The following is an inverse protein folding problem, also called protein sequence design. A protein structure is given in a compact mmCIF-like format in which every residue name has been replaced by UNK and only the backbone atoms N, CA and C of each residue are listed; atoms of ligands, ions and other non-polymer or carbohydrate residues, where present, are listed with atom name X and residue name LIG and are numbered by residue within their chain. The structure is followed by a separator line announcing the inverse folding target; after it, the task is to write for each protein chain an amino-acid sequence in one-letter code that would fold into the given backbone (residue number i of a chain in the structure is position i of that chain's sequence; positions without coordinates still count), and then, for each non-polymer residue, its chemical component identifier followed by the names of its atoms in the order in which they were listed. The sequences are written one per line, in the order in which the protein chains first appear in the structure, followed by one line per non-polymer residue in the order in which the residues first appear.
data_IF_122193752804
#
_entry.id   IF_122193752804
#
_cell.length_a   1.000
_cell.length_b   1.000
_cell.length_c   1.000
_cell.angle_alpha   90.00
_cell.angle_beta   90.00
_cell.angle_gamma   90.00
#
_symmetry.space_group_name_H-M   'P 1'
#
loop_
_entity.id
_entity.type
_entity.pdbx_description
1 polymer ?
#
# COMPACT_ATOMS: atom_id res chain seq x y z
N UNK A 1 27.42 -6.44 -11.78
CA UNK A 1 28.39 -5.73 -12.56
C UNK A 1 27.99 -4.68 -11.26
N UNK A 2 29.21 -3.43 -11.43
CA UNK A 2 29.70 -2.63 -11.30
C UNK A 2 29.50 -1.73 -12.18
N UNK A 3 28.51 -1.01 -12.27
CA UNK A 3 28.05 0.05 -13.00
C UNK A 3 29.26 0.96 -13.27
N UNK A 4 29.37 1.63 -14.46
CA UNK A 4 30.57 2.71 -14.80
C UNK A 4 30.11 4.11 -13.90
N UNK A 5 29.17 4.30 -12.86
CA UNK A 5 29.24 5.51 -12.48
C UNK A 5 27.78 5.98 -13.40
N UNK A 6 26.74 5.11 -14.03
CA UNK A 6 26.52 6.02 -14.85
C UNK A 6 24.74 5.87 -14.01
N UNK A 7 23.99 7.28 -13.97
CA UNK A 7 22.54 7.36 -13.42
C UNK A 7 21.70 6.42 -14.36
N UNK A 8 20.87 6.00 -14.00
CA UNK A 8 19.92 4.76 -14.81
C UNK A 8 18.45 5.87 -14.21
N UNK A 9 17.57 6.14 -15.09
CA UNK A 9 16.08 6.37 -14.56
C UNK A 9 15.54 5.41 -14.24
N UNK A 10 14.82 5.18 -12.90
CA UNK A 10 14.12 3.89 -12.70
C UNK A 10 12.78 3.92 -13.22
N UNK A 11 12.54 5.22 -13.17
CA UNK A 11 10.77 5.42 -13.60
C UNK A 11 10.27 6.63 -12.70
N UNK A 12 9.28 6.77 -12.69
CA UNK A 12 8.72 7.93 -12.28
C UNK A 12 7.75 7.89 -11.13
N UNK A 13 7.77 8.42 -10.00
CA UNK A 13 6.81 7.96 -9.11
C UNK A 13 5.80 8.35 -9.07
N UNK A 14 5.24 9.24 -9.94
CA UNK A 14 3.95 9.81 -10.49
C UNK A 14 3.10 8.65 -11.25
N UNK A 15 2.09 8.03 -10.62
CA UNK A 15 1.38 7.39 -11.82
C UNK A 15 0.54 7.93 -13.03
N UNK A 16 0.80 6.83 -13.78
CA UNK A 16 0.30 7.31 -14.89
C UNK A 16 -1.39 7.48 -14.85
N UNK A 17 -2.20 6.42 -14.42
CA UNK A 17 -3.73 6.93 -13.99
C UNK A 17 -4.09 6.88 -12.82
N UNK A 18 -4.69 7.76 -12.23
CA UNK A 18 -5.56 7.09 -11.20
C UNK A 18 -6.80 7.13 -11.18
N UNK A 19 -7.31 6.28 -10.47
CA UNK A 19 -9.31 5.92 -10.98
C UNK A 19 -9.64 5.75 -9.41
N UNK A 20 -11.05 6.57 -9.30
CA UNK A 20 -12.00 6.11 -8.40
C UNK A 20 -12.84 5.63 -8.76
N UNK A 21 -13.81 4.72 -8.32
CA UNK A 21 -15.24 4.41 -8.80
C UNK A 21 -16.08 4.51 -7.43
N UNK A 22 -16.77 5.23 -7.31
CA UNK A 22 -18.24 5.41 -6.19
C UNK A 22 -19.06 5.21 -6.96
N UNK A 23 -20.08 4.05 -6.26
CA UNK A 23 -21.51 4.03 -6.29
C UNK A 23 -22.47 3.48 -4.70
N UNK A 24 -23.12 4.55 -4.69
CA UNK A 24 -24.02 4.59 -3.92
C UNK A 24 -25.35 4.33 -4.42
N UNK A 25 -25.94 2.67 -3.59
CA UNK A 25 -27.09 2.28 -3.76
C UNK A 25 -28.16 2.59 -2.39
N UNK A 26 -29.60 2.71 -3.00
CA UNK A 26 -30.62 3.05 -2.00
C UNK A 26 -32.03 2.32 -2.50
N UNK A 27 -32.21 0.83 -1.35
CA UNK A 27 -33.06 0.30 -1.66
C UNK A 27 -34.20 0.38 -0.45
N UNK A 28 -35.27 0.61 -0.46
CA UNK A 28 -36.15 0.67 0.68
C UNK A 28 -35.68 1.00 1.65
N UNK A 29 -35.02 2.35 1.85
CA UNK A 29 -34.06 2.57 3.19
C UNK A 29 -33.12 1.61 3.34
N UNK A 30 -32.65 1.01 2.87
CA UNK A 30 -31.08 0.14 2.96
C UNK A 30 -30.27 1.13 2.15
N UNK A 31 -29.02 1.48 2.44
CA UNK A 31 -28.03 2.08 1.65
C UNK A 31 -26.55 1.31 2.09
N UNK A 32 -26.09 1.27 0.51
CA UNK A 32 -24.73 0.85 0.51
C UNK A 32 -24.07 2.04 -0.54
N UNK A 33 -23.00 1.71 0.38
CA UNK A 33 -21.96 2.59 -0.62
C UNK A 33 -20.71 1.81 -0.38
N UNK A 34 -19.93 2.05 -1.91
CA UNK A 34 -18.95 1.64 -2.04
C UNK A 34 -17.30 2.63 -2.74
N UNK A 35 -16.40 2.66 -2.49
CA UNK A 35 -14.97 3.10 -3.34
C UNK A 35 -14.27 2.91 -3.42
N UNK A 36 -14.05 2.51 -4.86
CA UNK A 36 -13.06 1.24 -5.35
C UNK A 36 -11.67 2.43 -5.92
N UNK A 37 -10.73 2.16 -5.42
CA UNK A 37 -9.67 3.15 -6.07
C UNK A 37 -8.71 2.29 -6.66
N UNK A 38 -7.81 2.78 -8.09
CA UNK A 38 -6.75 2.07 -8.48
C UNK A 38 -5.92 3.33 -9.00
N UNK A 39 -4.70 2.86 -8.62
CA UNK A 39 -2.97 3.78 -9.24
C UNK A 39 -2.77 2.98 -9.88
N UNK A 40 -2.46 3.19 -10.86
CA UNK A 40 -1.43 2.30 -12.41
C UNK A 40 -0.39 3.40 -12.81
N UNK A 41 1.10 1.99 -12.31
CA UNK A 41 1.73 2.87 -13.03
C UNK A 41 2.49 3.71 -11.89
N UNK A 42 3.81 4.19 -11.71
CA UNK A 42 4.64 4.68 -10.62
C UNK A 42 5.39 3.82 -10.12
N UNK A 43 6.55 3.91 -9.54
CA UNK A 43 7.79 3.63 -8.54
C UNK A 43 7.80 3.61 -7.48
N UNK A 44 7.35 2.87 -6.56
CA UNK A 44 8.51 3.10 -5.31
C UNK A 44 8.96 2.14 -4.94
N UNK A 45 10.15 3.35 -4.45
CA UNK A 45 11.49 3.08 -3.47
C UNK A 45 11.66 2.75 -2.17
N UNK A 46 11.96 0.46 -2.07
CA UNK A 46 11.81 0.42 -0.60
C UNK A 46 13.02 0.74 0.47
N UNK A 47 12.86 1.88 0.82
CA UNK A 47 14.33 1.79 1.92
C UNK A 47 14.11 1.22 3.12
N UNK A 48 12.80 0.73 3.70
CA UNK A 48 12.68 0.05 4.40
C UNK A 48 13.66 -1.52 4.52
N UNK A 49 12.99 -2.23 3.31
CA UNK A 49 13.64 -3.33 2.41
C UNK A 49 15.36 -2.93 2.62
N UNK A 50 15.68 -2.11 1.97
CA UNK A 50 17.11 -2.09 2.01
C UNK A 50 17.80 -1.85 3.26
N UNK A 51 17.43 -1.36 4.13
CA UNK A 51 17.69 -1.16 5.39
C UNK A 51 17.53 -3.07 6.34
N UNK A 52 16.35 -3.43 6.43
CA UNK A 52 16.15 -4.95 6.62
C UNK A 52 16.84 -5.66 6.37
N UNK A 53 17.26 -5.59 4.72
CA UNK A 53 18.57 -6.32 4.32
C UNK A 53 19.38 -6.24 4.75
N UNK A 54 20.11 -4.78 4.54
CA UNK A 54 21.65 -4.41 4.94
C UNK A 54 21.74 -4.84 6.47
N UNK A 55 20.88 -5.10 7.35
CA UNK A 55 21.43 -5.51 8.50
C UNK A 55 21.51 -7.08 8.89
N UNK A 56 20.58 -7.64 7.90
CA UNK A 56 20.60 -8.85 7.66
C UNK A 56 19.29 -9.28 8.65
N UNK A 57 17.91 -8.17 8.98
CA UNK A 57 17.07 -8.85 10.17
C UNK A 57 15.61 -9.44 8.68
N UNK A 58 16.32 -9.10 7.60
CA UNK A 58 14.81 -9.77 7.32
C UNK A 58 14.67 -11.07 6.71
N UNK A 59 13.22 -11.70 6.50
CA UNK A 59 13.02 -12.84 6.35
C UNK A 59 13.89 -13.36 4.90
N UNK A 60 14.08 -12.61 3.97
CA UNK A 60 14.66 -12.80 2.74
C UNK A 60 16.56 -12.69 2.88
N UNK A 61 16.99 -12.31 4.16
CA UNK A 61 18.74 -12.36 4.06
C UNK A 61 18.31 -13.81 5.25
N UNK A 62 17.42 -13.87 5.92
CA UNK A 62 17.45 -15.42 6.69
C UNK A 62 17.92 -16.35 5.94
N UNK A 63 16.70 -16.40 5.02
CA UNK A 63 16.23 -17.72 4.23
C UNK A 63 17.61 -17.74 2.96
N UNK A 64 18.48 -16.65 3.06
CA UNK A 64 19.31 -16.58 2.16
C UNK A 64 20.38 -17.17 3.01
N UNK A 65 20.89 -17.09 4.20
CA UNK A 65 21.70 -17.45 4.79
C UNK A 65 21.67 -19.01 5.11
N UNK A 66 20.26 -19.46 5.53
CA UNK A 66 19.95 -20.69 5.67
C UNK A 66 20.40 -21.63 4.42
N UNK A 67 20.13 -21.02 3.47
CA UNK A 67 20.53 -21.69 1.96
C UNK A 67 22.15 -21.74 1.88
N UNK A 68 22.57 -21.31 2.61
CA UNK A 68 24.30 -21.31 2.37
C UNK A 68 24.70 -19.72 1.61
N UNK A 69 24.00 -18.78 1.14
CA UNK A 69 24.48 -17.82 0.21
C UNK A 69 23.35 -17.41 -0.86
N UNK A 70 23.87 -16.36 -1.60
CA UNK A 70 22.92 -15.80 -2.71
C UNK A 70 23.22 -16.25 -3.83
N UNK A 71 22.82 -17.03 -4.32
CA UNK A 71 23.56 -17.43 -6.08
C UNK A 71 23.39 -16.13 -7.15
N UNK A 72 24.29 -15.79 -7.22
CA UNK A 72 24.41 -14.88 -8.39
C UNK A 72 24.85 -15.33 -9.60
N UNK A 73 24.23 -14.71 -10.73
CA UNK A 73 24.29 -14.88 -11.71
C UNK A 73 24.08 -16.28 -12.28
N UNK A 74 23.23 -16.70 -11.68
CA UNK A 74 23.04 -18.23 -11.30
C UNK A 74 24.57 -19.22 -11.22
N UNK A 75 25.99 -18.63 -10.92
CA UNK A 75 26.75 -19.49 -11.27
C UNK A 75 27.73 -19.48 -10.09
N UNK A 76 27.54 -18.20 -9.37
CA UNK A 76 28.77 -17.98 -8.14
C UNK A 76 27.81 -17.68 -6.84
N UNK A 77 27.93 -18.38 -5.38
CA UNK A 77 27.44 -18.94 -4.42
C UNK A 77 28.18 -17.72 -3.90
N UNK A 78 27.66 -16.53 -3.27
CA UNK A 78 28.30 -15.24 -2.50
C UNK A 78 27.16 -15.46 -0.95
N UNK A 79 28.54 -14.90 0.26
CA UNK A 79 28.03 -15.22 1.37
C UNK A 79 26.59 -14.19 1.59
N UNK A 80 25.63 -14.59 1.93
CA UNK A 80 24.37 -13.50 2.30
C UNK A 80 24.57 -12.01 2.55
N UNK A 81 25.27 -12.74 3.88
CA UNK A 81 25.93 -11.12 4.62
C UNK A 81 26.70 -10.15 3.59
N UNK A 82 27.64 -10.52 2.67
CA UNK A 82 28.29 -10.01 1.72
C UNK A 82 27.53 -9.32 0.66
N UNK A 83 26.85 -10.08 0.23
CA UNK A 83 25.55 -9.93 -0.65
C UNK A 83 24.61 -8.66 -0.42
N UNK A 84 24.06 -8.70 0.69
CA UNK A 84 22.89 -7.76 1.08
C UNK A 84 23.46 -6.78 1.87
N UNK A 85 24.62 -6.64 2.34
CA UNK A 85 25.35 -5.44 2.76
C UNK A 85 25.98 -4.57 1.61
N UNK A 86 26.26 -5.25 0.25
CA UNK A 86 26.39 -4.47 -0.88
C UNK A 86 25.41 -3.97 -1.72
N UNK A 87 24.14 -4.67 -1.54
CA UNK A 87 22.59 -4.47 -2.41
C UNK A 87 21.92 -3.56 -1.59
N UNK A 88 21.77 -3.54 -0.15
CA UNK A 88 21.37 -2.52 0.32
C UNK A 88 22.02 -1.15 1.28
N UNK A 89 23.37 -1.39 0.91
CA UNK A 89 23.52 -0.05 1.30
C UNK A 89 23.28 0.99 0.41
N UNK A 90 23.84 2.53 0.56
CA UNK A 90 23.31 3.60 0.12
C UNK A 90 23.85 3.88 -1.43
N UNK A 91 24.96 3.22 -1.49
CA UNK A 91 26.14 2.66 -3.10
C UNK A 91 25.48 2.14 -3.36
N UNK A 92 24.69 1.12 -2.94
CA UNK A 92 24.25 -0.31 -3.51
C UNK A 92 23.29 0.13 -5.11
N UNK A 93 22.29 -1.05 -4.64
CA UNK A 93 21.45 -1.63 -6.09
C UNK A 93 20.33 -1.05 -6.12
N UNK A 94 19.54 0.38 -5.96
CA UNK A 94 18.20 0.89 -5.59
C UNK A 94 17.45 0.30 -6.36
N UNK A 95 17.56 -0.27 -7.95
CA UNK A 95 16.74 -1.05 -8.43
C UNK A 95 16.07 -2.27 -7.98
N UNK A 96 17.37 -2.59 -6.95
CA UNK A 96 16.73 -4.16 -6.13
C UNK A 96 15.49 -4.01 -5.27
N UNK A 97 15.21 -2.54 -4.72
CA UNK A 97 14.14 -2.27 -4.09
C UNK A 97 13.30 -1.23 -4.59
N UNK A 98 13.05 -0.97 -5.85
CA UNK A 98 12.31 -0.47 -6.58
C UNK A 98 11.23 -1.52 -7.45
N UNK A 99 9.92 -0.90 -6.91
CA UNK A 99 8.72 -2.03 -6.56
C UNK A 99 7.62 -1.27 -7.97
N UNK A 100 6.73 -1.80 -8.59
CA UNK A 100 5.90 -1.18 -9.36
C UNK A 100 4.82 -0.62 -8.16
N UNK A 101 4.27 0.84 -8.20
CA UNK A 101 3.40 0.98 -7.28
C UNK A 101 1.87 0.78 -8.08
N UNK A 102 1.75 0.23 -8.54
CA UNK A 102 0.56 -0.11 -8.86
C UNK A 102 -0.30 -1.00 -8.20
N UNK A 103 -1.83 -0.77 -7.82
CA UNK A 103 -2.26 -0.94 -6.81
C UNK A 103 -3.80 -0.35 -6.82
N UNK A 104 -4.82 -1.96 -6.46
CA UNK A 104 -6.01 -1.80 -6.29
C UNK A 104 -7.12 -1.86 -4.91
N UNK A 105 -7.91 -1.25 -4.44
CA UNK A 105 -8.19 -1.43 -3.14
C UNK A 105 -9.68 -0.76 -3.27
N UNK A 106 -10.24 -1.75 -1.80
CA UNK A 106 -11.66 -1.14 -1.87
C UNK A 106 -11.25 -0.04 -0.29
N UNK A 107 -11.67 1.16 -0.88
CA UNK A 107 -11.13 2.16 0.04
C UNK A 107 -12.02 2.51 1.08
N UNK A 108 -13.52 2.29 0.84
CA UNK A 108 -14.81 2.62 1.57
C UNK A 108 -15.85 1.62 1.13
N UNK A 109 -16.33 1.15 1.99
CA UNK A 109 -17.50 0.44 2.21
C UNK A 109 -18.34 0.86 3.16
N UNK A 110 -19.56 0.98 2.91
CA UNK A 110 -20.90 1.48 3.76
C UNK A 110 -22.03 0.92 3.54
N UNK A 111 -22.49 0.19 4.77
CA UNK A 111 -23.98 -0.07 4.71
C UNK A 111 -24.83 0.41 5.79
N UNK A 112 -25.48 1.20 5.22
CA UNK A 112 -26.95 1.80 6.33
C UNK A 112 -28.17 1.73 6.04
N UNK A 113 -28.89 1.42 7.26
CA UNK A 113 -30.66 1.87 7.26
C UNK A 113 -31.15 2.83 7.65
N UNK A 114 -31.97 3.59 7.01
CA UNK A 114 -33.15 4.13 7.46
C UNK A 114 -34.21 3.59 7.77
N UNK A 115 -34.68 3.72 9.26
CA UNK A 115 -35.95 3.26 9.92
C UNK A 115 -37.37 4.13 9.49
N UNK A 116 -38.45 3.56 8.79
CA UNK A 116 -39.65 4.20 8.68
C UNK A 116 -39.82 4.87 10.22
N UNK A 117 -40.52 6.54 9.30
CA UNK A 117 -40.63 7.32 10.27
C UNK A 117 -41.64 6.74 11.05
N UNK A 118 -42.79 5.77 10.74
CA UNK A 118 -43.51 5.29 11.58
C UNK A 118 -43.35 4.59 13.35
N UNK A 119 -42.23 4.44 13.39
CA UNK A 119 -41.27 3.93 14.56
C UNK A 119 -41.16 4.68 15.71
N UNK A 120 -40.53 5.86 15.01
CA UNK A 120 -40.69 7.12 15.99
C UNK A 120 -41.73 8.34 15.79
N UNK A 121 -43.04 8.01 15.38
CA UNK A 121 -44.41 8.57 15.62
C UNK A 121 -43.96 9.70 14.67
N UNK A 122 -43.67 9.43 13.80
CA UNK A 122 -43.68 10.62 12.62
C UNK A 122 -42.84 11.81 12.94
N UNK A 123 -41.82 11.64 13.89
CA UNK A 123 -41.21 12.76 14.21
C UNK A 123 -40.42 12.98 14.20
N UNK A 124 -39.34 11.98 14.14
CA UNK A 124 -38.23 11.62 13.30
C UNK A 124 -37.66 10.90 12.23
N UNK A 125 -36.41 10.79 12.11
CA UNK A 125 -36.01 10.03 11.08
C UNK A 125 -34.60 9.58 11.47
N UNK A 126 -34.76 7.90 11.77
CA UNK A 126 -33.31 7.30 12.29
C UNK A 126 -32.77 6.63 11.24
N UNK A 127 -30.91 7.17 10.66
CA UNK A 127 -30.47 6.13 10.08
C UNK A 127 -29.43 5.93 10.60
N UNK A 128 -29.13 4.38 10.43
CA UNK A 128 -28.22 3.58 11.03
C UNK A 128 -26.99 3.56 10.53
N UNK A 129 -25.55 3.08 10.27
CA UNK A 129 -25.01 2.72 9.54
C UNK A 129 -23.21 2.69 9.74
N UNK A 130 -23.10 1.67 9.48
CA UNK A 130 -21.27 1.12 9.47
C UNK A 130 -20.74 1.46 8.35
N UNK A 131 -19.85 1.95 8.60
CA UNK A 131 -18.76 2.35 6.92
C UNK A 131 -17.07 1.85 7.94
N UNK A 132 -16.80 1.33 6.62
CA UNK A 132 -15.21 1.07 6.75
C UNK A 132 -14.82 1.72 5.86
N UNK A 133 -13.11 1.88 6.23
CA UNK A 133 -12.44 2.75 5.30
C UNK A 133 -11.22 1.60 5.34
N UNK A 134 -10.26 1.86 4.28
CA UNK A 134 -9.02 0.84 3.68
C UNK A 134 -9.39 -0.83 4.30
N UNK A 135 -10.79 -1.00 3.74
CA UNK A 135 -10.91 -2.41 4.11
C UNK A 135 -10.00 -3.95 3.40
N UNK A 136 -9.69 -3.44 2.13
CA UNK A 136 -9.06 -4.50 1.22
C UNK A 136 -8.21 -3.92 0.29
N UNK A 137 -6.72 -4.52 0.61
CA UNK A 137 -5.72 -4.16 -0.79
C UNK A 137 -6.17 -5.56 -1.49
N UNK A 138 -7.56 -5.38 -2.85
CA UNK A 138 -7.45 -6.13 -3.86
C UNK A 138 -6.52 -6.78 -4.12
N UNK A 139 -5.51 -5.63 -4.79
CA UNK A 139 -4.13 -6.08 -5.48
C UNK A 139 -2.98 -5.43 -5.75
N UNK A 140 -1.80 -5.30 -5.53
CA UNK A 140 -0.77 -4.75 -5.40
C UNK A 140 0.83 -5.72 -5.90
N UNK A 141 1.27 -4.69 -6.67
CA UNK A 141 2.58 -5.08 -7.02
C UNK A 141 3.57 -5.23 -6.06
N UNK A 142 3.70 -3.93 -5.33
CA UNK A 142 4.30 -3.80 -4.22
C UNK A 142 4.32 -5.12 -3.24
N UNK A 143 5.30 -5.24 -2.38
CA UNK A 143 5.00 -6.29 -1.12
C UNK A 143 4.69 -5.50 0.25
N UNK A 144 4.42 -4.32 -0.15
CA UNK A 144 4.26 -3.82 0.72
C UNK A 144 2.98 -2.84 0.75
N UNK A 145 2.62 -1.86 1.34
CA UNK A 145 1.34 -0.58 1.28
C UNK A 145 2.54 0.59 0.23
N UNK A 146 2.02 1.37 -1.29
CA UNK A 146 2.80 1.82 -1.92
C UNK A 146 2.78 3.16 -1.61
N UNK A 147 1.18 3.09 -1.05
CA UNK A 147 0.86 4.61 -0.77
C UNK A 147 1.44 5.23 0.32
N UNK A 148 2.02 4.27 1.40
CA UNK A 148 2.44 4.72 2.67
C UNK A 148 4.14 5.29 2.47
N UNK A 149 4.25 6.18 1.62
CA UNK A 149 5.38 7.21 1.86
C UNK A 149 5.82 8.29 2.79
N UNK A 150 6.74 8.12 2.77
CA UNK A 150 7.87 8.97 4.27
C UNK A 150 7.60 10.72 3.79
N UNK A 151 7.40 10.70 2.63
CA UNK A 151 7.30 12.31 2.68
C UNK A 151 6.28 12.56 1.59
N UNK A 152 5.50 13.58 1.90
CA UNK A 152 4.71 14.06 0.13
C UNK A 152 5.30 14.95 -0.25
N UNK A 153 6.49 15.64 0.50
CA UNK A 153 7.43 16.41 -0.38
C UNK A 153 7.98 15.88 -1.73
N UNK A 154 8.25 16.85 -2.06
CA UNK A 154 9.07 16.78 -3.63
C UNK A 154 10.25 15.80 -3.61
N UNK A 155 11.13 16.03 -3.19
CA UNK A 155 12.54 15.19 -2.77
C UNK A 155 12.29 13.72 -2.18
N UNK A 156 10.85 13.12 -1.23
CA UNK A 156 10.66 11.99 -0.64
C UNK A 156 9.56 11.82 -1.35
N UNK A 157 9.06 12.12 -2.20
CA UNK A 157 7.64 11.20 -3.00
C UNK A 157 8.10 9.52 -3.04
N UNK A 158 7.51 8.53 -3.00
CA UNK A 158 7.56 7.34 -3.74
C UNK A 158 9.01 6.76 -3.15
N UNK A 159 9.52 6.72 -1.59
CA UNK A 159 10.06 5.95 -0.98
C UNK A 159 9.29 5.86 0.52
N UNK A 160 9.22 4.88 0.52
CA UNK A 160 8.79 3.80 2.11
C UNK A 160 10.39 3.81 2.67
N UNK A 161 9.95 4.19 3.97
CA UNK A 161 10.85 4.62 5.19
C UNK A 161 10.58 4.25 6.51
N UNK A 162 10.47 3.06 6.81
CA UNK A 162 9.54 2.54 8.14
C UNK A 162 8.40 3.08 8.24
N UNK A 163 7.28 3.49 7.61
CA UNK A 163 6.42 4.14 7.68
C UNK A 163 5.28 3.54 7.88
N UNK A 164 4.23 3.18 8.93
CA UNK A 164 3.10 2.59 9.20
C UNK A 164 2.17 2.71 7.68
N UNK A 165 1.33 1.11 7.06
CA UNK A 165 0.93 0.79 6.28
C UNK A 165 -0.72 1.43 6.77
N UNK A 166 -1.19 1.95 5.22
CA UNK A 166 -2.49 2.39 5.95
C UNK A 166 -3.95 1.60 6.33
N UNK A 167 -3.75 2.27 7.57
CA UNK A 167 -4.68 1.70 8.38
C UNK A 167 -6.65 1.32 8.52
N UNK A 168 -6.67 0.16 8.51
CA UNK A 168 -8.10 -0.12 8.62
C UNK A 168 -9.31 0.63 9.71
N UNK A 169 -10.20 1.03 9.54
CA UNK A 169 -11.31 1.67 10.31
C UNK A 169 -12.55 1.20 10.17
N UNK A 170 -12.85 1.12 10.89
CA UNK A 170 -14.64 1.16 11.29
C UNK A 170 -15.47 1.88 11.88
N UNK A 171 -15.90 2.32 11.38
CA UNK A 171 -17.38 3.42 12.77
C UNK A 171 -18.12 3.18 12.44
N UNK A 172 -19.44 3.49 13.63
CA UNK A 172 -20.91 3.70 13.38
C UNK A 172 -21.12 5.22 13.51
N UNK A 173 -22.25 5.36 12.31
CA UNK A 173 -22.86 6.83 12.35
C UNK A 173 -23.89 6.78 12.76
N UNK A 174 -24.41 7.06 13.52
CA UNK A 174 -26.01 7.30 13.62
C UNK A 174 -26.29 8.84 13.32
N UNK A 175 -27.09 9.20 12.38
CA UNK A 175 -27.82 10.34 12.14
C UNK A 175 -29.29 10.43 12.44
N UNK A 176 -29.76 11.41 12.89
CA UNK A 176 -31.37 11.70 13.34
C UNK A 176 -31.55 13.05 12.64
N UNK A 177 -32.67 12.61 11.80
CA UNK A 177 -33.63 13.71 11.40
C UNK A 177 -34.62 14.49 11.91
N UNK A 178 -34.75 15.22 12.19
CA UNK A 178 -36.16 16.00 12.73
C UNK A 178 -37.01 16.83 12.24
#
# INVERSE_FOLDING_TARGET
MADDGKEFLLGSVFPEYNLAWRNDLTWKGLHLGFLLSGRIGGVCYSATQANLDLYGVSKASADARDAGGVLVNGRQLVSAQKWYQKVGSQSGLPQYYTYDATNFRLQELSLGYTLPRKWLKDKATLTLSIVGHNLWMIWCKAPFDPESVASTGNNYQGIDYFMMPSLRSLGLNVKLDF
#
